data_IF_731135967429
#
_entry.id   IF_731135967429
#
_cell.length_a   1.000
_cell.length_b   1.000
_cell.length_c   1.000
_cell.angle_alpha   90.00
_cell.angle_beta   90.00
_cell.angle_gamma   90.00
#
_symmetry.space_group_name_H-M   'P 1'
#
loop_
_entity.id
_entity.type
_entity.pdbx_description
1 polymer ?
#
# COMPACT_ATOMS: atom_id res chain seq x y z
N UNK A 1 10.70 16.52 6.17
CA UNK A 1 9.52 17.65 5.47
C UNK A 1 8.16 17.81 5.25
N UNK A 2 7.70 19.19 5.80
CA UNK A 2 6.35 19.17 5.94
C UNK A 2 5.71 19.16 4.26
N UNK A 3 6.67 18.85 3.26
CA UNK A 3 6.39 18.51 2.29
C UNK A 3 6.43 16.94 1.58
N UNK A 4 7.12 16.47 2.54
CA UNK A 4 7.09 14.70 2.01
C UNK A 4 5.69 14.54 2.21
N UNK A 5 5.65 13.14 1.17
CA UNK A 5 4.68 12.70 0.90
C UNK A 5 4.50 11.28 1.46
N UNK A 6 3.12 10.83 1.83
CA UNK A 6 2.94 9.31 2.01
C UNK A 6 2.08 8.77 1.60
N UNK A 7 2.20 7.11 1.52
CA UNK A 7 0.76 6.72 1.12
C UNK A 7 0.55 6.45 2.55
N UNK A 8 -1.18 6.82 2.66
CA UNK A 8 -1.63 6.07 3.72
C UNK A 8 -3.08 4.87 3.54
N UNK A 9 -2.72 3.82 4.07
CA UNK A 9 -3.93 2.99 3.64
C UNK A 9 -4.60 2.22 4.64
N UNK A 10 -5.89 1.33 4.37
CA UNK A 10 -6.47 0.68 4.93
C UNK A 10 -6.50 -0.52 4.48
N UNK A 11 -6.62 -1.84 5.81
CA UNK A 11 -6.34 -3.10 5.56
C UNK A 11 -7.74 -4.21 4.93
N UNK A 12 -8.88 -2.66 4.24
CA UNK A 12 -10.00 -3.31 3.15
C UNK A 12 -9.14 -2.52 1.85
N UNK A 13 -7.89 -2.04 1.29
CA UNK A 13 -7.17 -1.77 0.28
C UNK A 13 -7.83 -0.32 -0.22
N UNK A 14 -8.27 0.49 0.54
CA UNK A 14 -8.60 1.75 0.51
C UNK A 14 -7.23 2.52 1.19
N UNK A 15 -6.71 3.91 0.39
CA UNK A 15 -6.21 4.89 0.82
C UNK A 15 -5.86 5.89 -0.18
N UNK A 16 -4.84 7.02 -0.01
CA UNK A 16 -4.52 8.03 -0.53
C UNK A 16 -3.18 8.61 -0.38
N UNK A 17 -2.24 9.20 -0.86
CA UNK A 17 -1.52 10.15 -0.39
C UNK A 17 -1.63 11.31 -0.08
N UNK A 18 -0.48 11.71 0.87
CA UNK A 18 -0.71 13.05 1.95
C UNK A 18 0.41 13.19 2.09
N UNK A 19 0.56 15.25 2.23
CA UNK A 19 2.24 15.15 3.31
C UNK A 19 1.77 15.01 4.15
N UNK A 20 2.99 15.42 4.72
CA UNK A 20 3.49 15.28 6.04
C UNK A 20 2.66 16.39 6.88
N UNK A 21 2.80 17.34 6.60
CA UNK A 21 1.91 18.69 6.84
C UNK A 21 0.68 17.81 7.83
N UNK A 22 -0.18 17.61 6.67
CA UNK A 22 -1.41 16.86 7.55
C UNK A 22 -1.56 15.89 8.14
N UNK A 23 -0.33 15.27 8.37
CA UNK A 23 -0.51 14.07 9.55
C UNK A 23 0.09 15.16 11.03
N UNK A 24 0.81 15.83 10.84
CA UNK A 24 0.78 17.26 12.10
C UNK A 24 -0.59 17.45 12.63
N UNK A 25 -0.61 17.39 13.96
CA UNK A 25 -1.76 18.26 14.42
C UNK A 25 -1.78 18.71 16.22
N UNK A 26 -2.01 20.16 16.40
CA UNK A 26 -2.07 20.21 17.71
C UNK A 26 -2.56 20.08 18.87
N UNK A 27 -3.76 19.40 18.44
CA UNK A 27 -4.85 18.77 19.74
C UNK A 27 -4.64 18.04 19.92
N UNK A 28 -4.42 17.91 21.50
CA UNK A 28 -4.23 16.91 22.23
C UNK A 28 -6.04 15.63 21.58
N UNK A 29 -6.29 15.69 21.44
CA UNK A 29 -7.17 14.22 20.95
C UNK A 29 -6.53 13.78 19.75
N UNK A 30 -5.70 14.49 18.71
CA UNK A 30 -5.34 13.49 17.58
C UNK A 30 -6.42 14.72 16.71
N UNK A 31 -5.52 13.90 15.14
CA UNK A 31 -6.36 14.40 13.83
C UNK A 31 -6.76 12.99 13.46
N UNK A 32 -8.06 13.28 12.80
CA UNK A 32 -9.04 11.96 12.24
C UNK A 32 -8.03 12.19 11.15
N UNK A 33 -7.69 11.36 10.26
CA UNK A 33 -6.73 11.18 8.94
C UNK A 33 -7.59 9.94 8.43
N UNK A 34 -7.97 9.23 8.63
CA UNK A 34 -7.75 7.96 8.13
C UNK A 34 -9.35 7.06 8.14
N UNK A 35 -10.32 7.70 7.44
CA UNK A 35 -11.54 6.98 8.14
C UNK A 35 -11.61 5.11 7.71
N UNK A 36 -11.84 4.71 8.53
CA UNK A 36 -11.98 3.32 8.47
C UNK A 36 -13.44 2.22 8.43
N UNK A 37 -13.67 1.79 7.81
CA UNK A 37 -14.60 1.19 7.22
C UNK A 37 -14.67 -0.35 8.80
N UNK A 38 -15.61 -0.60 9.44
CA UNK A 38 -15.65 -1.41 10.25
C UNK A 38 -15.02 -2.50 9.78
N UNK A 39 -14.02 -2.90 11.01
CA UNK A 39 -13.06 -3.93 11.06
C UNK A 39 -11.90 -4.07 10.06
N UNK A 40 -11.78 -2.85 9.35
CA UNK A 40 -10.59 -2.32 8.92
C UNK A 40 -9.71 -1.75 9.78
N UNK A 41 -8.55 -2.11 9.42
CA UNK A 41 -7.21 -1.64 10.64
C UNK A 41 -6.21 -0.32 9.85
N UNK A 42 -5.39 0.15 9.95
CA UNK A 42 -4.39 0.80 9.30
C UNK A 42 -3.34 0.63 8.99
N UNK A 43 -2.84 0.04 7.83
CA UNK A 43 -1.58 -0.63 7.18
C UNK A 43 -0.39 0.86 7.59
N UNK A 44 0.83 0.20 7.82
CA UNK A 44 2.03 1.35 8.28
C UNK A 44 1.80 1.93 7.08
N UNK A 45 2.04 3.57 6.77
CA UNK A 45 2.61 4.39 6.02
C UNK A 45 3.66 4.08 5.14
N UNK A 46 4.05 4.39 3.64
CA UNK A 46 4.79 4.25 3.11
C UNK A 46 5.03 5.65 2.51
N UNK A 47 6.33 6.35 2.46
CA UNK A 47 7.11 7.35 2.42
C UNK A 47 6.95 7.36 0.81
N UNK A 48 6.50 8.10 0.26
CA UNK A 48 6.75 8.65 -1.39
C UNK A 48 7.81 9.48 -1.77
N UNK A 49 8.87 8.73 -2.75
CA UNK A 49 9.80 9.64 -3.09
C UNK A 49 9.25 10.70 -4.17
N UNK A 50 9.27 9.72 -5.37
CA UNK A 50 9.13 10.52 -6.41
C UNK A 50 7.57 10.03 -6.97
N UNK A 51 6.66 10.97 -7.25
CA UNK A 51 5.08 11.15 -7.51
C UNK A 51 5.10 10.58 -8.76
N UNK A 52 6.46 11.07 -9.95
CA UNK A 52 5.95 10.21 -11.75
C UNK A 52 6.51 9.16 -11.69
N UNK A 53 7.57 8.71 -10.83
CA UNK A 53 8.50 7.50 -11.08
C UNK A 53 8.08 6.36 -10.09
N UNK A 54 8.03 6.13 -9.15
CA UNK A 54 7.56 5.14 -7.61
C UNK A 54 6.39 4.79 -8.04
N UNK A 55 6.08 3.13 -7.73
CA UNK A 55 5.24 3.04 -7.77
C UNK A 55 4.79 2.19 -6.65
N UNK A 56 3.24 2.28 -6.39
CA UNK A 56 2.48 1.72 -5.60
C UNK A 56 2.43 0.66 -5.17
N UNK A 57 2.78 0.26 -4.43
CA UNK A 57 2.53 -1.68 -4.43
C UNK A 57 1.87 -2.37 -3.06
N UNK A 58 0.73 -2.47 -3.48
CA UNK A 58 0.18 -3.26 -1.97
C UNK A 58 -0.49 -4.86 -2.14
N UNK A 59 -0.43 -5.27 -1.28
CA UNK A 59 -0.63 -6.59 -0.92
C UNK A 59 -1.54 -7.41 -0.07
N UNK A 60 -1.43 -8.42 -0.38
CA UNK A 60 -2.90 -9.16 0.58
C UNK A 60 -2.14 -10.46 1.49
N UNK A 61 -3.11 -10.44 2.06
CA UNK A 61 -2.96 -11.79 3.11
C UNK A 61 -2.74 -13.10 2.49
N UNK A 62 -3.06 -12.72 1.32
CA UNK A 62 -3.11 -14.26 0.34
C UNK A 62 -2.40 -14.08 -0.89
N UNK A 63 -2.10 -13.30 -0.79
CA UNK A 63 -0.01 -13.11 -2.22
C UNK A 63 -1.16 -12.29 -3.11
N UNK A 64 -2.30 -11.74 -3.34
CA UNK A 64 -2.29 -11.08 -4.23
C UNK A 64 -1.62 -9.54 -3.80
N UNK A 65 -0.86 -9.24 -5.49
CA UNK A 65 0.55 -8.00 -5.20
C UNK A 65 -0.06 -7.56 -6.41
N UNK A 66 -0.47 -5.72 -6.48
CA UNK A 66 -0.98 -4.51 -7.24
C UNK A 66 0.48 -3.81 -7.11
N UNK A 67 1.06 -3.63 -8.59
CA UNK A 67 1.88 -2.69 -8.05
C UNK A 67 1.03 -1.54 -9.66
N UNK A 68 1.61 -0.50 -9.09
CA UNK A 68 0.73 0.75 -10.20
C UNK A 68 1.54 2.13 -10.15
N UNK A 69 1.51 2.89 -10.96
CA UNK A 69 2.41 4.51 -11.12
C UNK A 69 1.51 5.47 -9.19
N UNK A 70 2.51 5.79 -8.56
CA UNK A 70 1.94 6.80 -7.59
C UNK A 70 1.03 7.68 -7.72
N UNK A 71 1.42 8.29 -9.19
CA UNK A 71 0.57 9.68 -9.93
C UNK A 71 -0.96 8.99 -10.24
N UNK A 72 -1.44 7.82 -9.79
CA UNK A 72 -2.66 7.20 -10.19
C UNK A 72 -3.32 7.62 -9.10
N UNK A 73 -2.57 7.53 -7.26
CA UNK A 73 -3.50 7.59 -6.46
C UNK A 73 -3.69 8.90 -6.12
N UNK A 74 -5.20 9.42 -5.62
CA UNK A 74 -5.35 11.06 -5.06
C UNK A 74 -4.60 11.19 -4.13
N UNK A 75 -4.07 12.69 -4.27
CA UNK A 75 -3.64 13.31 -2.87
C UNK A 75 -5.04 13.74 -2.11
N UNK A 76 -5.00 13.90 -0.95
CA UNK A 76 -6.09 14.24 -0.23
C UNK A 76 -5.42 14.58 1.26
N UNK A 77 -6.39 15.42 1.84
CA UNK A 77 -6.03 16.25 3.38
C UNK A 77 -6.12 14.98 4.61
N UNK A 78 -7.58 13.95 4.66
CA UNK A 78 -8.10 12.92 5.03
C UNK A 78 -9.07 12.46 4.43
N UNK A 79 -9.61 11.21 4.86
CA UNK A 79 -10.76 10.49 4.74
C UNK A 79 -10.69 8.92 4.52
N UNK A 80 -11.61 8.19 4.07
CA UNK A 80 -11.19 7.14 3.56
C UNK A 80 -10.26 6.87 2.09
N UNK A 81 -10.07 7.80 1.87
CA UNK A 81 -9.39 7.22 0.20
C UNK A 81 -10.26 6.61 -0.76
N UNK A 82 -9.31 6.24 -1.84
CA UNK A 82 -9.65 5.55 -3.00
C UNK A 82 -8.99 3.92 -2.74
N UNK A 83 -9.92 3.60 -3.76
CA UNK A 83 -9.11 2.04 -3.85
C UNK A 83 -8.11 1.72 -4.59
N UNK A 84 -7.06 1.08 -3.71
CA UNK A 84 -6.13 1.00 -3.85
C UNK A 84 -5.78 -0.35 -4.59
N UNK A 85 -6.04 -1.55 -4.25
CA UNK A 85 -6.58 -3.27 -4.74
C UNK A 85 -8.02 -3.48 -4.05
N UNK A 86 -8.57 -4.60 -5.23
CA UNK A 86 -9.61 -4.87 -4.68
C UNK A 86 -9.59 -6.13 -3.86
N UNK A 87 -10.21 -6.03 -2.79
CA UNK A 87 -10.55 -7.45 -2.03
C UNK A 87 -12.40 -7.47 -2.48
N UNK A 88 -13.01 -8.42 -3.15
CA UNK A 88 -13.98 -9.36 -3.42
C UNK A 88 -14.61 -9.00 -1.69
N UNK A 89 -16.12 -8.39 -1.48
CA UNK A 89 -16.69 -8.25 -0.36
C UNK A 89 -16.82 -9.46 0.83
N UNK A 90 -16.90 -10.54 -0.26
CA UNK A 90 -17.31 -11.86 0.18
C UNK A 90 -16.38 -12.20 1.19
N UNK A 91 -14.66 -11.85 0.95
CA UNK A 91 -13.52 -11.95 1.26
C UNK A 91 -13.33 -11.08 2.39
N UNK A 92 -13.81 -10.17 2.72
CA UNK A 92 -13.28 -9.03 3.54
C UNK A 92 -13.19 -9.42 5.23
N UNK A 93 -13.56 -10.35 5.33
CA UNK A 93 -13.71 -11.41 7.01
C UNK A 93 -12.16 -11.99 6.87
N UNK A 94 -11.52 -12.43 5.62
CA UNK A 94 -10.49 -13.64 5.79
C UNK A 94 -9.33 -12.78 4.97
N UNK A 95 -9.22 -11.97 4.03
CA UNK A 95 -8.63 -11.32 3.29
C UNK A 95 -8.92 -9.73 3.63
N UNK A 96 -7.03 -9.13 4.04
CA UNK A 96 -7.08 -8.05 3.92
C UNK A 96 -5.42 -7.67 3.38
N UNK A 97 -5.49 -6.61 3.19
CA UNK A 97 -4.12 -6.11 2.39
C UNK A 97 -3.05 -5.89 3.92
N UNK A 98 -2.21 -6.28 3.82
CA UNK A 98 -1.32 -6.70 5.14
C UNK A 98 -0.20 -5.30 4.99
N UNK A 99 0.23 -5.20 3.81
CA UNK A 99 1.47 -3.60 3.44
C UNK A 99 0.90 -2.77 2.32
N UNK A 100 1.56 -2.28 1.83
CA UNK A 100 1.85 -1.24 1.23
C UNK A 100 3.45 -0.66 1.05
N UNK A 101 3.73 -0.45 0.43
CA UNK A 101 5.20 0.19 -0.38
C UNK A 101 5.04 0.76 -1.63
N UNK A 102 5.73 2.08 -1.39
CA UNK A 102 6.50 2.62 -2.41
C UNK A 102 7.71 2.23 -3.17
N UNK A 103 7.94 1.52 -3.91
CA UNK A 103 9.19 1.19 -4.76
C UNK A 103 9.85 2.56 -5.62
N UNK A 104 10.76 2.79 -5.53
CA UNK A 104 11.45 4.02 -6.79
C UNK A 104 12.07 2.93 -7.79
N UNK A 105 12.12 3.96 -8.98
CA UNK A 105 12.92 2.95 -10.06
C UNK A 105 13.82 2.33 -9.91
N UNK A 106 14.84 2.14 -9.02
CA UNK A 106 16.00 1.99 -8.66
C UNK A 106 16.08 0.83 -7.62
N UNK A 107 14.98 0.99 -6.63
CA UNK A 107 14.92 0.16 -5.67
C UNK A 107 14.00 -1.50 -5.78
N UNK A 108 14.32 -1.90 -4.46
CA UNK A 108 13.37 -3.29 -4.82
C UNK A 108 12.64 -3.79 -3.97
N UNK A 109 11.35 -4.53 -3.68
CA UNK A 109 10.76 -4.88 -3.19
C UNK A 109 11.15 -6.00 -2.49
N UNK A 110 10.91 -6.22 -1.36
CA UNK A 110 11.12 -7.29 -0.04
C UNK A 110 10.22 -7.86 0.15
N UNK A 111 9.52 -9.04 -0.35
CA UNK A 111 8.51 -9.57 0.48
C UNK A 111 8.38 -10.49 1.82
N UNK A 112 7.97 -9.74 2.51
CA UNK A 112 8.12 -10.86 4.05
C UNK A 112 7.22 -12.00 3.99
N UNK A 113 7.50 -13.49 4.22
CA UNK A 113 6.55 -14.37 4.31
C UNK A 113 7.49 -15.50 5.37
N UNK A 114 6.74 -15.08 6.76
CA UNK A 114 7.33 -15.89 8.00
C UNK A 114 8.97 -15.92 7.94
N UNK A 115 9.50 -16.60 8.10
CA UNK A 115 10.85 -16.59 8.38
C UNK A 115 11.66 -16.25 6.76
N UNK A 116 11.48 -16.39 6.05
CA UNK A 116 11.54 -15.80 4.34
C UNK A 116 11.17 -14.63 4.00
N UNK A 117 12.25 -14.18 3.16
CA UNK A 117 12.43 -12.90 2.55
C UNK A 117 12.80 -13.10 0.36
N UNK A 118 11.47 -12.92 -0.13
CA UNK A 118 11.85 -12.79 -1.45
C UNK A 118 11.89 -11.24 -2.18
N UNK A 119 12.84 -11.12 -2.95
CA UNK A 119 13.02 -9.84 -3.68
C UNK A 119 12.82 -9.55 -4.73
N UNK A 120 11.84 -8.64 -5.26
CA UNK A 120 11.58 -8.28 -6.67
C UNK A 120 12.46 -7.04 -6.91
N UNK A 121 13.32 -7.07 -8.07
CA UNK A 121 13.52 -5.80 -8.70
C UNK A 121 12.21 -4.87 -9.03
N UNK A 122 12.55 -3.74 -9.46
CA UNK A 122 11.42 -2.56 -10.32
C UNK A 122 10.91 -3.10 -11.05
N UNK A 123 11.87 -4.23 -12.32
CA UNK A 123 11.61 -4.78 -13.16
C UNK A 123 10.90 -6.03 -13.28
N UNK A 124 10.74 -6.83 -12.22
CA UNK A 124 10.31 -7.77 -11.50
C UNK A 124 8.39 -7.44 -11.25
N UNK A 125 8.76 -6.07 -11.01
CA UNK A 125 7.38 -5.59 -10.73
C UNK A 125 6.29 -6.00 -11.76
N UNK A 126 7.11 -5.66 -13.46
CA UNK A 126 6.45 -5.46 -14.52
C UNK A 126 5.12 -6.78 -14.48
N UNK A 127 5.68 -7.88 -13.98
CA UNK A 127 4.42 -8.98 -14.05
C UNK A 127 3.22 -8.44 -12.92
N UNK A 128 3.12 -7.88 -12.14
CA UNK A 128 1.99 -6.99 -10.98
C UNK A 128 2.01 -5.89 -11.40
N UNK A 129 2.30 -5.38 -12.26
CA UNK A 129 1.93 -3.67 -13.18
C UNK A 129 0.29 -4.17 -13.63
N UNK A 130 -0.63 -3.33 -13.11
CA UNK A 130 -2.04 -3.21 -13.42
C UNK A 130 -2.61 -2.26 -13.00
N UNK A 131 -3.94 -1.61 -13.67
CA UNK A 131 -5.04 -0.75 -13.44
C UNK A 131 -4.97 -0.31 -11.64
N UNK A 132 -5.07 0.70 -11.29
CA UNK A 132 -4.94 1.38 -10.20
C UNK A 132 -6.86 0.12 -9.76
N UNK A 133 -7.45 -0.19 -8.15
CA UNK A 133 -8.56 -0.71 -7.85
C UNK A 133 -8.24 -2.13 -8.25
N UNK A 134 -7.85 -3.27 -9.15
CA UNK A 134 -7.92 -4.19 -9.83
C UNK A 134 -7.21 -5.16 -8.25
N UNK A 135 -7.45 -6.62 -8.57
CA UNK A 135 -7.35 -7.57 -7.78
C UNK A 135 -6.06 -7.79 -7.49
N UNK A 136 -5.00 -7.48 -8.53
CA UNK A 136 -3.26 -7.55 -8.49
C UNK A 136 -2.98 -8.92 -9.47
N UNK A 137 -2.01 -9.59 -9.26
CA UNK A 137 -1.69 -10.79 -9.43
C UNK A 137 -1.07 -11.82 -8.51
N UNK A 138 -1.06 -12.95 -8.49
CA UNK A 138 -0.75 -13.86 -7.33
C UNK A 138 0.90 -14.15 -7.49
N UNK A 139 1.36 -13.48 -6.11
CA UNK A 139 2.43 -14.24 -6.14
C UNK A 139 2.92 -15.72 -5.99
N UNK A 140 3.88 -16.24 -6.52
CA UNK A 140 4.08 -17.63 -6.55
C UNK A 140 3.48 -18.19 -5.29
N UNK A 141 3.83 -19.61 -5.94
CA UNK A 141 3.25 -20.63 -4.66
C UNK A 141 4.50 -20.41 -3.78
N UNK A 142 4.30 -20.65 -2.60
CA UNK A 142 5.22 -20.17 -1.35
C UNK A 142 5.44 -19.04 -0.55
N UNK A 143 4.53 -18.09 -1.67
CA UNK A 143 5.23 -16.86 -1.04
C UNK A 143 3.75 -15.87 -1.39
N UNK A 144 2.85 -16.61 -0.68
CA UNK A 144 1.09 -15.93 -0.76
C UNK A 144 1.05 -15.58 0.80
N UNK A 145 1.51 -16.46 1.70
CA UNK A 145 1.13 -16.55 3.09
C UNK A 145 1.99 -14.72 3.17
N UNK A 146 1.55 -13.74 3.10
CA UNK A 146 2.45 -12.41 3.00
C UNK A 146 2.46 -11.90 4.69
N UNK A 147 3.30 -11.18 5.73
CA UNK A 147 3.78 -10.53 6.75
C UNK A 147 4.02 -9.42 6.35
N UNK A 148 4.00 -9.03 5.51
CA UNK A 148 5.05 -7.26 5.01
C UNK A 148 5.48 -7.55 3.83
N UNK A 149 5.99 -6.27 3.66
CA UNK A 149 6.82 -5.21 2.45
C UNK A 149 8.09 -4.74 3.12
N UNK A 150 9.22 -4.88 2.77
CA UNK A 150 10.50 -3.32 2.93
C UNK A 150 10.48 -3.09 1.58
N UNK A 151 11.31 -2.38 1.20
CA UNK A 151 12.09 -1.40 0.48
C UNK A 151 13.36 -1.30 0.24
N UNK A 152 14.47 -2.12 -0.15
CA UNK A 152 15.60 -1.72 -0.66
C UNK A 152 16.09 -0.97 -2.01
#
# INVERSE_FOLDING_TARGET
DDETRFVLASSHGYGFVTKFVNLTGRQKAGKAMLSLTPQAKVVQPAQVGALDTDRVVAVTSVGHLLAFPVSELPELDKGKGNKIIEIPKNKLGTERVVAVAVVPQGGKLVVKSGARTMTLSFKELDEYVGARATRGGLLPRGWQKVDGLAVE
#
